data_IF_351803621093
#
_entry.id   IF_351803621093
#
_cell.length_a   1.000
_cell.length_b   1.000
_cell.length_c   1.000
_cell.angle_alpha   90.00
_cell.angle_beta   90.00
_cell.angle_gamma   90.00
#
_symmetry.space_group_name_H-M   'P 1'
#
loop_
_entity.id
_entity.type
_entity.pdbx_description
1 polymer ?
#
# COMPACT_ATOMS: atom_id res chain seq x y z
N UNK A 1 26.82 36.61 77.40
CA UNK A 1 25.73 36.78 75.95
C UNK A 1 26.51 36.95 74.95
N UNK A 2 27.70 35.95 74.32
CA UNK A 2 28.22 36.31 72.76
C UNK A 2 27.20 36.80 71.74
N UNK A 3 27.56 38.39 71.70
CA UNK A 3 26.48 38.92 70.10
C UNK A 3 27.55 38.77 69.31
N UNK A 4 27.36 37.61 68.74
CA UNK A 4 28.03 37.46 67.44
C UNK A 4 26.77 37.73 65.98
N UNK A 5 27.76 38.15 65.07
CA UNK A 5 27.31 39.51 63.98
C UNK A 5 25.94 37.98 63.16
N UNK A 6 25.28 38.16 63.04
CA UNK A 6 24.45 37.48 62.10
C UNK A 6 24.81 37.31 60.54
N UNK A 7 25.51 36.20 60.03
CA UNK A 7 25.86 36.17 58.62
C UNK A 7 25.06 35.01 57.86
N UNK A 8 24.38 35.55 56.65
CA UNK A 8 23.46 34.95 55.98
C UNK A 8 24.24 34.18 54.74
N UNK A 9 24.50 33.19 54.41
CA UNK A 9 24.81 32.56 53.17
C UNK A 9 24.27 32.96 52.02
N UNK A 10 25.13 33.44 51.18
CA UNK A 10 24.60 33.51 49.77
C UNK A 10 23.63 32.60 49.12
N UNK A 11 24.32 31.28 49.61
CA UNK A 11 23.70 30.09 48.66
C UNK A 11 22.22 29.77 49.33
N UNK A 12 21.41 30.09 50.46
CA UNK A 12 20.33 30.07 51.11
C UNK A 12 19.36 30.82 50.71
N UNK A 13 19.93 31.84 50.03
CA UNK A 13 18.82 32.97 48.84
C UNK A 13 17.96 32.49 48.18
N UNK A 14 18.13 31.16 47.28
CA UNK A 14 17.55 30.43 46.65
C UNK A 14 16.58 29.33 47.01
N UNK A 15 16.81 28.79 48.64
CA UNK A 15 16.03 27.64 49.04
C UNK A 15 14.56 27.83 48.84
N UNK A 16 14.15 28.55 49.07
CA UNK A 16 12.53 28.90 49.13
C UNK A 16 12.33 29.05 47.49
N UNK A 17 12.42 29.60 46.28
CA UNK A 17 12.75 29.28 45.22
C UNK A 17 12.84 28.02 44.77
N UNK A 18 14.08 27.28 45.09
CA UNK A 18 14.34 25.88 44.64
C UNK A 18 13.28 24.75 45.05
N UNK A 19 12.42 25.13 46.64
CA UNK A 19 11.59 24.33 46.68
C UNK A 19 10.27 24.43 45.99
N UNK A 20 10.05 25.79 45.48
CA UNK A 20 8.88 25.93 44.24
C UNK A 20 8.85 25.87 43.06
N UNK A 21 9.96 25.63 42.79
CA UNK A 21 10.15 25.01 41.44
C UNK A 21 10.43 23.53 40.87
N UNK A 22 11.06 22.91 42.44
CA UNK A 22 10.85 21.42 42.84
C UNK A 22 9.21 21.11 43.02
N UNK A 23 8.49 21.68 43.48
CA UNK A 23 7.10 21.66 43.38
C UNK A 23 6.74 21.38 42.23
N UNK A 24 6.26 22.68 41.92
CA UNK A 24 6.15 23.09 40.03
C UNK A 24 6.43 21.98 39.06
N UNK A 25 7.52 21.18 39.18
CA UNK A 25 8.48 19.90 38.57
C UNK A 25 7.90 18.85 38.97
N UNK A 26 7.15 18.43 40.18
CA UNK A 26 6.34 17.50 40.42
C UNK A 26 4.92 17.34 40.19
N UNK A 27 4.49 18.59 40.06
CA UNK A 27 3.22 18.77 39.41
C UNK A 27 3.12 18.22 37.82
N UNK A 28 3.98 19.14 37.16
CA UNK A 28 4.36 18.86 35.72
C UNK A 28 4.79 17.02 35.11
N UNK A 29 5.33 16.84 36.22
CA UNK A 29 5.55 15.31 36.25
C UNK A 29 4.25 14.28 36.56
N UNK A 30 3.64 14.44 37.08
CA UNK A 30 2.49 14.17 37.76
C UNK A 30 1.45 13.73 36.25
N UNK A 31 1.34 15.35 35.87
CA UNK A 31 0.29 15.42 34.57
C UNK A 31 1.09 14.37 33.32
N UNK A 32 2.22 14.58 33.14
CA UNK A 32 3.39 13.88 31.92
C UNK A 32 2.75 12.57 31.98
N UNK A 33 2.79 11.60 33.39
CA UNK A 33 2.53 10.28 33.19
C UNK A 33 1.13 9.66 33.39
N UNK A 34 0.07 10.60 33.62
CA UNK A 34 -0.99 10.45 33.67
C UNK A 34 -1.31 11.00 31.84
N UNK A 35 -0.61 11.32 31.22
CA UNK A 35 -0.60 11.13 29.70
C UNK A 35 0.37 9.78 29.30
N UNK A 36 1.58 9.86 29.42
CA UNK A 36 1.91 8.15 29.20
C UNK A 36 1.11 6.83 29.35
N UNK A 37 0.31 6.86 31.05
CA UNK A 37 -0.28 5.98 31.24
C UNK A 37 -1.84 5.78 30.26
N UNK A 38 -2.89 7.50 29.76
CA UNK A 38 -3.56 6.94 28.70
C UNK A 38 -3.19 6.00 27.32
N UNK A 39 -2.04 6.94 26.97
CA UNK A 39 -1.35 6.15 25.68
C UNK A 39 -1.54 4.91 25.91
N UNK A 40 -0.40 4.27 26.90
CA UNK A 40 -0.24 2.90 27.33
C UNK A 40 -1.91 2.17 27.06
N UNK A 41 -2.26 2.65 27.72
CA UNK A 41 -4.13 2.13 27.71
C UNK A 41 -4.82 2.01 26.27
N UNK A 42 -4.56 3.28 25.80
CA UNK A 42 -5.42 3.16 24.34
C UNK A 42 -4.50 2.28 23.18
N UNK A 43 -3.17 2.10 23.47
CA UNK A 43 -2.28 1.80 22.61
C UNK A 43 -2.73 -0.10 22.79
N UNK A 44 -3.39 -0.61 23.89
CA UNK A 44 -2.97 -1.68 24.14
C UNK A 44 -4.73 -2.61 23.83
N UNK A 45 -6.04 -1.18 23.57
CA UNK A 45 -6.80 -1.13 23.01
C UNK A 45 -6.91 -1.87 21.43
N UNK A 46 -7.77 -2.61 21.21
CA UNK A 46 -7.80 -3.24 19.49
C UNK A 46 -8.68 -2.20 18.91
N UNK A 47 -7.92 -1.85 17.56
CA UNK A 47 -8.51 -0.86 16.79
C UNK A 47 -9.00 0.35 17.37
N UNK A 48 -7.81 0.57 17.88
CA UNK A 48 -8.30 2.06 18.74
C UNK A 48 -7.35 3.30 17.83
N UNK A 49 -7.70 4.19 17.66
CA UNK A 49 -6.70 5.30 17.33
C UNK A 49 -5.34 5.50 17.79
N UNK A 50 -4.31 5.92 17.25
CA UNK A 50 -3.06 6.03 17.34
C UNK A 50 -2.78 7.44 17.79
N UNK A 51 -4.13 8.34 18.38
CA UNK A 51 -4.00 9.74 18.88
C UNK A 51 -4.58 9.89 19.71
N UNK A 52 -4.26 10.42 20.77
CA UNK A 52 -4.92 10.99 22.18
C UNK A 52 -5.31 12.63 21.81
N UNK A 53 -6.41 13.01 22.65
CA UNK A 53 -7.06 14.80 22.90
C UNK A 53 -6.83 14.25 24.42
N UNK A 54 -5.44 15.61 25.10
CA UNK A 54 -5.87 15.34 26.13
C UNK A 54 -5.86 16.96 26.75
N UNK A 55 -6.85 16.95 27.68
CA UNK A 55 -6.79 18.58 28.13
C UNK A 55 -6.32 18.61 29.32
N UNK A 56 -5.37 19.78 29.44
CA UNK A 56 -4.24 19.68 30.45
C UNK A 56 -5.37 20.61 31.94
N UNK A 57 -4.98 19.39 33.11
CA UNK A 57 -5.90 20.04 33.93
C UNK A 57 -5.11 21.55 35.04
N UNK A 58 -6.07 22.03 35.17
CA UNK A 58 -5.71 23.41 35.75
C UNK A 58 -5.42 23.71 37.09
N UNK A 59 -5.35 22.49 37.90
CA UNK A 59 -4.86 22.36 38.83
C UNK A 59 -5.04 20.75 39.61
N UNK A 60 -3.98 20.40 40.35
CA UNK A 60 -3.82 19.03 41.28
C UNK A 60 -4.19 19.21 42.20
N UNK A 61 -4.58 18.09 42.68
CA UNK A 61 -4.82 18.38 44.76
C UNK A 61 -3.86 17.42 45.37
N UNK A 62 -3.51 18.52 46.05
CA UNK A 62 -2.17 18.66 47.04
C UNK A 62 -1.06 18.88 46.30
N UNK A 63 -0.78 19.61 45.15
CA UNK A 63 0.33 20.18 44.97
C UNK A 63 -0.03 21.96 44.36
N UNK A 64 1.44 22.75 44.13
CA UNK A 64 1.16 24.07 44.15
C UNK A 64 0.30 24.70 43.07
N UNK A 65 -0.50 25.95 42.34
CA UNK A 65 -1.12 26.68 41.80
C UNK A 65 0.24 26.33 40.12
N UNK A 66 -0.64 25.31 39.49
CA UNK A 66 0.31 25.34 38.30
C UNK A 66 -0.30 26.63 37.15
N UNK A 67 1.14 27.36 36.83
CA UNK A 67 0.92 27.92 35.62
C UNK A 67 0.70 27.26 34.15
N UNK A 68 -0.76 26.98 33.55
CA UNK A 68 -0.70 26.49 32.52
C UNK A 68 -0.09 26.52 31.19
N UNK A 69 0.62 28.01 30.71
CA UNK A 69 1.56 28.32 30.00
C UNK A 69 2.82 27.47 30.03
N UNK A 70 3.42 27.33 31.42
CA UNK A 70 4.64 26.95 31.70
C UNK A 70 4.84 25.06 31.28
N UNK A 71 3.23 25.00 31.81
CA UNK A 71 3.12 23.51 31.67
C UNK A 71 2.69 22.72 30.59
N UNK A 72 1.98 23.22 29.91
CA UNK A 72 1.65 23.11 27.85
C UNK A 72 3.65 23.21 27.79
N UNK A 73 3.80 24.43 27.60
CA UNK A 73 5.66 24.44 26.94
C UNK A 73 6.08 23.36 27.39
N UNK A 74 6.32 22.55 28.90
CA UNK A 74 7.00 21.82 29.70
C UNK A 74 6.44 20.30 28.58
N UNK A 75 5.62 19.77 29.31
CA UNK A 75 4.39 18.86 28.06
C UNK A 75 4.71 18.80 26.69
N UNK A 76 4.98 19.52 26.00
CA UNK A 76 4.90 19.19 24.46
C UNK A 76 6.70 19.27 23.99
N UNK A 77 7.37 19.83 25.08
CA UNK A 77 9.05 19.56 25.02
C UNK A 77 9.43 18.25 25.04
N UNK A 78 8.78 17.58 26.16
CA UNK A 78 8.87 16.23 26.90
C UNK A 78 8.60 15.45 25.83
N UNK A 79 7.43 15.32 25.30
CA UNK A 79 6.50 14.67 24.03
C UNK A 79 6.82 14.34 23.11
N UNK A 80 7.70 15.70 23.15
CA UNK A 80 8.40 15.49 21.19
C UNK A 80 9.95 15.26 21.39
N UNK A 81 10.50 15.65 22.72
CA UNK A 81 11.84 14.67 22.50
C UNK A 81 11.99 13.20 22.82
N UNK A 82 10.55 12.73 23.25
CA UNK A 82 10.39 11.33 22.93
C UNK A 82 9.71 10.69 21.86
N UNK A 83 10.05 11.61 20.89
CA UNK A 83 9.52 11.11 19.05
C UNK A 83 8.38 11.12 19.00
N UNK A 84 7.03 11.78 19.96
CA UNK A 84 5.76 11.62 19.33
C UNK A 84 5.29 12.51 18.37
N UNK A 85 4.29 13.04 17.89
CA UNK A 85 3.73 14.27 16.64
C UNK A 85 2.88 15.07 18.35
N UNK A 86 3.09 16.55 18.37
CA UNK A 86 2.34 17.14 19.37
C UNK A 86 1.80 18.99 18.74
N UNK A 87 0.79 18.68 19.00
CA UNK A 87 0.05 20.23 18.10
C UNK A 87 -0.79 20.21 19.44
N UNK A 88 -0.66 21.69 19.71
CA UNK A 88 -1.39 22.13 20.93
C UNK A 88 -2.60 23.14 20.32
N UNK A 89 -3.64 23.41 20.79
CA UNK A 89 -4.99 24.09 20.57
C UNK A 89 -4.99 24.77 21.94
N UNK A 90 -5.83 26.22 21.96
CA UNK A 90 -6.03 26.86 22.79
C UNK A 90 -7.40 26.39 23.43
N UNK A 91 -7.67 26.57 24.86
CA UNK A 91 -7.07 27.04 25.91
C UNK A 91 -6.25 26.07 26.55
N UNK A 92 -6.18 24.83 26.45
CA UNK A 92 -5.26 23.84 27.72
C UNK A 92 -5.11 22.55 26.70
N UNK A 93 -5.62 22.70 25.27
CA UNK A 93 -5.82 20.83 24.46
C UNK A 93 -4.77 20.90 24.23
N UNK A 94 -4.13 19.26 24.03
CA UNK A 94 -3.26 19.05 23.57
C UNK A 94 -3.36 17.96 22.93
N UNK A 95 -2.93 17.78 21.61
CA UNK A 95 -2.94 16.59 20.35
C UNK A 95 -2.19 16.07 20.59
N UNK A 96 -2.10 14.51 20.73
CA UNK A 96 -1.06 14.08 20.45
C UNK A 96 -0.82 12.75 19.80
N UNK A 97 -0.36 12.26 18.62
CA UNK A 97 -0.49 11.01 17.74
C UNK A 97 1.19 10.36 17.73
N UNK A 98 1.10 8.86 17.67
CA UNK A 98 2.05 8.17 17.59
C UNK A 98 2.04 7.54 15.94
N UNK A 99 0.84 7.48 15.11
CA UNK A 99 0.78 6.89 14.06
C UNK A 99 2.30 6.66 13.65
N UNK A 100 2.77 7.23 13.60
CA UNK A 100 4.16 6.98 12.99
C UNK A 100 4.99 5.90 13.11
N UNK A 101 4.76 5.70 14.80
CA UNK A 101 5.40 4.22 15.16
C UNK A 101 4.49 3.59 14.89
N UNK A 102 3.32 3.01 15.03
CA UNK A 102 2.74 2.12 14.49
C UNK A 102 3.09 1.49 13.17
N UNK A 103 2.88 2.45 11.83
CA UNK A 103 3.15 2.28 10.72
C UNK A 103 4.52 1.50 10.85
N UNK A 104 5.83 2.05 11.11
CA UNK A 104 6.62 1.50 11.63
C UNK A 104 6.98 0.00 11.92
N UNK A 105 6.03 -0.06 12.85
CA UNK A 105 5.75 -1.37 13.78
C UNK A 105 5.33 -2.70 12.95
N UNK A 106 4.27 -2.35 12.15
CA UNK A 106 3.58 -2.75 10.81
C UNK A 106 4.63 -3.56 9.54
N UNK A 107 5.17 -2.36 9.40
CA UNK A 107 6.18 -2.59 8.62
C UNK A 107 7.42 -3.58 8.94
N UNK A 108 7.85 -3.41 10.21
CA UNK A 108 9.07 -3.87 10.28
C UNK A 108 9.11 -4.92 11.16
N UNK A 109 8.75 -4.85 11.77
CA UNK A 109 8.35 -6.00 13.10
C UNK A 109 6.77 -7.01 13.30
N UNK A 110 5.86 -6.98 12.49
CA UNK A 110 5.14 -7.82 11.97
C UNK A 110 5.27 -9.33 11.08
N UNK A 111 4.69 -9.84 11.64
CA UNK A 111 5.30 -11.48 11.28
C UNK A 111 4.23 -11.66 10.29
N UNK A 112 3.12 -11.10 10.10
CA UNK A 112 2.18 -11.35 9.05
C UNK A 112 2.57 -10.46 7.95
N UNK A 113 3.18 -9.36 8.05
CA UNK A 113 3.15 -8.23 6.54
C UNK A 113 4.49 -9.35 6.28
N UNK A 114 5.69 -9.84 7.14
CA UNK A 114 7.17 -10.35 6.87
C UNK A 114 6.69 -11.86 6.13
N UNK A 115 5.76 -12.48 6.63
CA UNK A 115 5.12 -13.56 5.56
C UNK A 115 4.56 -13.32 4.06
N UNK A 116 3.68 -11.85 3.90
CA UNK A 116 3.05 -11.59 2.54
C UNK A 116 3.98 -10.93 1.73
N UNK A 117 5.53 -10.08 2.52
CA UNK A 117 6.30 -9.89 1.50
C UNK A 117 7.02 -10.75 0.58
N UNK A 118 7.79 -12.08 1.92
CA UNK A 118 8.58 -13.63 1.52
C UNK A 118 7.41 -13.95 0.37
N UNK A 119 6.47 -14.58 0.51
CA UNK A 119 5.61 -14.74 -0.67
C UNK A 119 5.18 -14.01 -1.58
N UNK A 120 5.22 -12.72 -1.81
CA UNK A 120 5.24 -12.07 -2.88
C UNK A 120 6.50 -11.83 -3.84
N UNK A 121 7.57 -11.93 -3.27
CA UNK A 121 9.01 -11.88 -3.56
C UNK A 121 9.23 -13.19 -4.31
N UNK A 122 9.01 -14.49 -3.99
CA UNK A 122 8.85 -16.08 -4.56
C UNK A 122 7.81 -15.52 -5.14
N UNK A 123 6.74 -15.35 -5.65
CA UNK A 123 5.41 -15.16 -6.61
C UNK A 123 6.48 -14.30 -8.10
N UNK A 124 6.92 -12.84 -7.26
CA UNK A 124 7.12 -12.34 -8.27
C UNK A 124 8.98 -12.59 -9.12
N UNK A 125 9.48 -13.53 -8.17
CA UNK A 125 10.62 -14.19 -8.91
C UNK A 125 10.04 -15.40 -10.01
N UNK A 126 9.29 -15.99 -9.50
CA UNK A 126 8.70 -17.13 -10.20
C UNK A 126 8.35 -16.48 -12.20
N UNK A 127 7.46 -15.42 -11.83
CA UNK A 127 6.97 -14.51 -12.71
C UNK A 127 7.90 -13.70 -13.97
N UNK A 128 9.43 -13.77 -13.02
CA UNK A 128 10.48 -12.88 -13.73
C UNK A 128 10.96 -13.89 -14.93
N UNK A 129 11.12 -15.34 -13.77
CA UNK A 129 11.87 -16.47 -14.59
C UNK A 129 11.22 -16.85 -16.14
N UNK A 130 9.61 -17.06 -15.61
CA UNK A 130 8.45 -17.10 -16.61
C UNK A 130 8.97 -16.24 -18.01
N UNK A 131 9.18 -15.29 -17.96
CA UNK A 131 8.98 -14.06 -18.83
C UNK A 131 10.31 -14.18 -19.30
N UNK A 132 11.57 -14.73 -18.72
CA UNK A 132 12.56 -14.52 -19.30
C UNK A 132 12.55 -16.21 -20.40
N UNK A 133 12.22 -16.78 -19.64
CA UNK A 133 12.08 -17.94 -20.49
C UNK A 133 10.74 -18.10 -21.45
N UNK A 134 9.90 -17.62 -21.70
CA UNK A 134 8.73 -17.11 -22.80
C UNK A 134 9.95 -15.91 -23.57
N UNK A 135 10.77 -15.14 -23.36
CA UNK A 135 11.10 -13.87 -24.31
C UNK A 135 12.24 -15.24 -24.79
N UNK A 136 12.84 -15.96 -24.02
CA UNK A 136 13.76 -16.70 -25.33
C UNK A 136 13.44 -17.64 -26.44
N UNK A 137 12.30 -18.22 -25.84
CA UNK A 137 11.23 -18.87 -27.10
C UNK A 137 10.63 -17.95 -27.82
N UNK A 138 10.33 -16.91 -27.99
CA UNK A 138 10.03 -15.82 -28.48
C UNK A 138 10.86 -15.38 -30.26
N UNK A 139 12.51 -15.20 -29.39
CA UNK A 139 13.41 -14.85 -29.71
C UNK A 139 13.96 -16.19 -31.13
N UNK A 140 13.50 -17.47 -30.71
CA UNK A 140 14.02 -18.46 -31.30
C UNK A 140 13.71 -18.74 -32.88
N UNK A 141 12.46 -17.71 -32.67
CA UNK A 141 11.37 -18.08 -34.12
C UNK A 141 11.22 -17.08 -35.23
N UNK A 142 12.41 -16.16 -35.12
CA UNK A 142 13.04 -15.69 -36.00
C UNK A 142 13.98 -16.42 -37.30
N UNK A 143 13.47 -17.55 -37.74
CA UNK A 143 13.80 -17.77 -38.84
C UNK A 143 12.87 -17.12 -40.18
N UNK A 144 14.00 -16.90 -40.78
CA UNK A 144 13.89 -16.10 -41.77
C UNK A 144 13.58 -16.66 -43.56
N UNK A 145 12.52 -17.86 -42.64
CA UNK A 145 11.59 -18.52 -43.82
C UNK A 145 10.68 -17.89 -44.17
N UNK A 146 10.98 -16.90 -44.79
CA UNK A 146 10.55 -16.31 -46.45
C UNK A 146 9.13 -17.11 -46.85
N UNK A 147 8.07 -17.03 -46.36
CA UNK A 147 7.00 -17.92 -46.92
C UNK A 147 6.76 -16.89 -47.86
N UNK A 148 7.09 -17.46 -49.29
CA UNK A 148 6.13 -17.03 -50.63
C UNK A 148 4.78 -17.56 -50.75
N UNK A 149 3.66 -16.64 -49.82
CA UNK A 149 2.23 -16.30 -50.41
C UNK A 149 2.66 -16.52 -52.15
N UNK A 150 1.83 -18.00 -52.64
CA UNK A 150 1.80 -17.74 -53.96
C UNK A 150 0.36 -17.48 -53.94
N UNK A 151 -0.05 -16.39 -55.19
CA UNK A 151 -0.98 -16.07 -55.20
C UNK A 151 -1.78 -16.89 -56.22
N UNK A 152 -3.19 -17.43 -56.08
CA UNK A 152 -3.89 -18.69 -56.92
C UNK A 152 -4.35 -17.82 -57.94
N UNK A 153 -3.61 -18.32 -59.60
CA UNK A 153 -3.89 -17.93 -60.60
C UNK A 153 -2.73 -17.68 -61.95
N UNK A 154 -1.69 -18.31 -61.68
CA UNK A 154 -0.64 -17.93 -63.12
C UNK A 154 -0.77 -19.52 -63.39
N UNK A 155 -1.10 -19.11 -64.75
CA UNK A 155 -0.82 -20.74 -65.38
C UNK A 155 0.75 -20.28 -66.02
N UNK A 156 1.29 -21.71 -65.25
CA UNK A 156 2.89 -22.16 -65.86
C UNK A 156 2.65 -23.60 -66.97
N UNK A 157 2.86 -23.53 -68.37
CA UNK A 157 3.16 -24.91 -68.81
C UNK A 157 4.21 -25.60 -69.02
N UNK A 158 3.78 -26.28 -68.40
CA UNK A 158 5.02 -27.71 -69.30
C UNK A 158 6.27 -27.87 -68.23
N UNK A 159 6.31 -29.28 -67.91
CA UNK A 159 6.82 -30.51 -68.52
C UNK A 159 6.70 -31.40 -67.88
N UNK A 160 6.79 -32.87 -68.22
CA UNK A 160 6.55 -34.24 -67.54
C UNK A 160 7.50 -34.90 -66.94
N UNK A 161 7.44 -35.19 -65.90
CA UNK A 161 8.42 -36.27 -65.30
C UNK A 161 8.22 -36.94 -64.10
N UNK A 162 7.87 -37.88 -63.86
CA UNK A 162 7.82 -38.93 -62.35
C UNK A 162 7.10 -39.29 -61.42
N UNK A 163 5.92 -40.01 -61.83
CA UNK A 163 6.23 -40.86 -60.68
C UNK A 163 4.98 -40.36 -59.24
N UNK A 164 3.79 -41.44 -59.02
CA UNK A 164 2.59 -40.54 -57.84
C UNK A 164 3.20 -41.30 -56.62
N UNK A 165 3.02 -40.37 -55.85
CA UNK A 165 4.00 -40.42 -54.65
C UNK A 165 2.03 -40.37 -53.93
N UNK A 166 1.26 -41.44 -53.41
CA UNK A 166 0.24 -41.59 -52.70
C UNK A 166 -0.33 -40.24 -51.51
N UNK A 167 -1.34 -39.48 -52.60
CA UNK A 167 -2.01 -38.59 -51.61
C UNK A 167 -2.90 -39.66 -50.89
N UNK A 168 -2.71 -39.17 -49.00
CA UNK A 168 -3.42 -39.54 -48.14
C UNK A 168 -4.55 -38.48 -48.59
N UNK A 169 -5.16 -37.96 -49.21
CA UNK A 169 -5.68 -36.93 -48.85
C UNK A 169 -7.40 -36.80 -49.34
N UNK A 170 -7.76 -37.76 -50.09
CA UNK A 170 -9.13 -38.21 -50.54
C UNK A 170 -10.06 -38.84 -50.44
N UNK A 171 -9.68 -39.18 -48.78
CA UNK A 171 -10.71 -40.10 -47.58
C UNK A 171 -10.96 -39.10 -47.19
N UNK A 172 -11.16 -37.83 -46.81
CA UNK A 172 -12.11 -37.35 -46.12
C UNK A 172 -13.06 -36.22 -47.21
N UNK A 173 -12.89 -36.34 -48.59
CA UNK A 173 -13.50 -34.98 -49.20
C UNK A 173 -14.97 -35.86 -49.69
N UNK A 174 -15.18 -36.97 -49.55
CA UNK A 174 -16.39 -37.68 -49.98
C UNK A 174 -17.07 -38.80 -49.04
N UNK A 175 -17.47 -37.95 -47.84
CA UNK A 175 -18.27 -38.28 -46.71
C UNK A 175 -19.88 -37.67 -47.43
N UNK A 176 -20.45 -38.90 -47.44
CA UNK A 176 -22.27 -37.72 -47.85
C UNK A 176 -22.54 -37.73 -46.72
N UNK A 177 -22.85 -36.25 -45.89
CA UNK A 177 -23.62 -35.87 -44.95
C UNK A 177 -25.02 -36.29 -45.57
N UNK A 178 -25.47 -36.83 -45.03
CA UNK A 178 -26.87 -37.10 -44.90
C UNK A 178 -27.32 -37.72 -42.99
N UNK A 179 -27.23 -36.96 -42.21
CA UNK A 179 -27.60 -36.73 -41.12
C UNK A 179 -28.90 -35.72 -40.86
N UNK A 180 -29.95 -36.05 -40.60
CA UNK A 180 -31.18 -35.52 -40.92
C UNK A 180 -31.92 -34.55 -39.80
N UNK A 181 -30.85 -34.05 -39.04
CA UNK A 181 -31.11 -33.58 -37.76
C UNK A 181 -30.09 -32.48 -37.80
N UNK A 182 -29.48 -32.00 -38.42
CA UNK A 182 -28.41 -30.85 -38.40
C UNK A 182 -29.30 -29.85 -39.41
N UNK A 183 -29.02 -28.34 -38.69
CA UNK A 183 -29.73 -27.50 -39.68
C UNK A 183 -28.80 -26.81 -40.51
N UNK A 184 -29.48 -25.65 -41.14
CA UNK A 184 -28.56 -25.26 -42.54
C UNK A 184 -27.36 -25.57 -42.51
N UNK A 185 -26.32 -25.61 -42.79
CA UNK A 185 -25.19 -25.25 -43.09
C UNK A 185 -24.30 -24.35 -42.04
N UNK A 186 -23.58 -23.69 -41.51
CA UNK A 186 -22.94 -22.59 -40.98
C UNK A 186 -22.51 -21.81 -42.19
N UNK A 187 -22.75 -20.37 -42.28
CA UNK A 187 -22.28 -19.54 -43.75
C UNK A 187 -20.53 -19.52 -43.49
N UNK A 188 -20.72 -19.96 -44.61
CA UNK A 188 -19.16 -19.80 -45.11
C UNK A 188 -18.70 -18.43 -44.51
N UNK A 189 -17.12 -18.29 -44.46
CA UNK A 189 -16.55 -17.34 -43.61
C UNK A 189 -16.80 -15.73 -44.66
N UNK A 190 -16.79 -15.99 -46.18
CA UNK A 190 -16.92 -15.54 -47.44
C UNK A 190 -18.48 -14.62 -47.79
N UNK A 191 -19.65 -15.31 -46.83
CA UNK A 191 -20.69 -14.74 -46.78
C UNK A 191 -21.04 -14.14 -45.26
N UNK A 192 -19.79 -13.90 -44.53
CA UNK A 192 -19.89 -13.73 -43.03
C UNK A 192 -20.69 -11.81 -42.88
N UNK A 193 -21.30 -11.22 -42.69
CA UNK A 193 -21.88 -10.17 -42.59
C UNK A 193 -21.94 -9.71 -40.39
N UNK A 194 -20.98 -9.10 -40.26
CA UNK A 194 -20.89 -8.63 -39.00
C UNK A 194 -21.81 -8.27 -38.58
N UNK A 195 -22.36 -8.21 -37.48
CA UNK A 195 -23.21 -7.29 -36.76
C UNK A 195 -22.79 -5.75 -36.66
N UNK A 196 -24.68 -5.24 -36.97
CA UNK A 196 -23.81 -3.71 -36.82
C UNK A 196 -23.11 -3.32 -35.18
N UNK A 197 -23.50 -3.67 -34.13
CA UNK A 197 -23.03 -3.32 -32.92
C UNK A 197 -21.90 -3.63 -32.48
N UNK A 198 -21.09 -4.83 -33.39
CA UNK A 198 -19.76 -4.68 -33.96
C UNK A 198 -19.02 -4.27 -34.75
N UNK A 199 -19.53 -3.13 -35.27
CA UNK A 199 -19.37 -2.29 -36.52
C UNK A 199 -18.84 -1.00 -35.35
N UNK A 200 -19.93 -0.53 -34.81
CA UNK A 200 -20.16 0.40 -34.22
C UNK A 200 -19.37 0.18 -32.78
N UNK A 201 -19.06 -1.01 -32.41
CA UNK A 201 -17.48 -0.88 -31.15
C UNK A 201 -16.09 -0.31 -31.60
N UNK A 202 -16.35 -0.97 -32.89
CA UNK A 202 -14.69 -0.90 -33.70
C UNK A 202 -14.72 0.65 -34.33
N UNK A 203 -15.90 1.53 -34.61
CA UNK A 203 -15.37 2.75 -34.88
C UNK A 203 -15.57 3.82 -33.75
N UNK A 204 -16.02 3.57 -32.78
CA UNK A 204 -15.79 4.14 -31.15
C UNK A 204 -15.17 2.70 -30.63
N UNK A 205 -13.77 3.08 -29.83
CA UNK A 205 -13.70 2.25 -29.04
C UNK A 205 -14.01 2.94 -27.64
N UNK A 206 -14.80 2.29 -27.04
CA UNK A 206 -14.84 3.41 -25.74
C UNK A 206 -13.56 2.44 -24.75
N UNK A 207 -12.61 3.14 -24.62
CA UNK A 207 -11.75 3.12 -23.71
C UNK A 207 -11.68 2.81 -22.37
N UNK A 208 -12.70 2.13 -21.57
CA UNK A 208 -13.37 1.62 -20.70
C UNK A 208 -11.95 0.55 -20.03
N UNK A 209 -10.64 0.77 -19.68
CA UNK A 209 -9.96 0.53 -18.85
C UNK A 209 -10.62 0.47 -17.49
N UNK A 210 -11.57 -0.62 -17.06
CA UNK A 210 -11.87 -1.53 -16.10
C UNK A 210 -10.66 -1.61 -15.07
N UNK A 211 -9.75 -0.77 -14.44
CA UNK A 211 -8.86 -0.85 -13.52
C UNK A 211 -9.46 -1.63 -12.68
N UNK A 212 -9.04 -2.89 -12.30
CA UNK A 212 -9.50 -3.61 -10.92
C UNK A 212 -9.08 -2.44 -9.90
N UNK A 213 -10.72 -1.79 -8.91
CA UNK A 213 -10.32 -0.82 -8.24
C UNK A 213 -9.23 -1.99 -7.20
N UNK A 214 -8.08 -1.90 -7.24
CA UNK A 214 -6.78 -2.09 -6.66
C UNK A 214 -6.17 -0.59 -5.60
N UNK A 215 -6.94 -0.47 -4.97
CA UNK A 215 -6.83 0.29 -3.81
C UNK A 215 -7.65 0.29 -2.32
N UNK A 216 -7.88 -0.57 -1.05
CA UNK A 216 -8.13 -0.59 -0.42
C UNK A 216 -7.13 0.63 0.60
N UNK A 217 -7.66 1.85 0.36
CA UNK A 217 -6.86 2.71 1.24
C UNK A 217 -7.15 2.83 2.66
N UNK A 218 -6.14 1.56 2.91
CA UNK A 218 -5.80 1.91 4.41
C UNK A 218 -5.13 3.09 5.42
N UNK A 219 -4.74 4.20 4.93
CA UNK A 219 -4.51 4.84 5.33
C UNK A 219 -4.85 6.50 4.58
N UNK A 220 -5.79 6.96 5.07
CA UNK A 220 -5.89 8.31 4.95
C UNK A 220 -6.29 9.21 6.84
#
# INVERSE_FOLDING_TARGET
MDQQTPQLNPADLYDKRKSKDASRLKAYNKILEQIYNRVRVISKLPNSPCYLLYTVPPFILGLPKIDLEDCVIYLIYQLRHAGYDVRYTPPNMIYLSWVHHEKSYLVQQSPIMQAMLESAEKTNAELERKEKEASRLLQGRKSQRKVRMNTPGELQRGIMGGGPRRSAISTVLNRPLSNPTAGPPPPSAADYVPPSAFLQTMEQPQNTVVQPKSSIDYFR
#
